data_IF_762879616050
#
_entry.id   IF_762879616050
#
_cell.length_a   1.000
_cell.length_b   1.000
_cell.length_c   1.000
_cell.angle_alpha   90.00
_cell.angle_beta   90.00
_cell.angle_gamma   90.00
#
_symmetry.space_group_name_H-M   'P 1'
#
loop_
_entity.id
_entity.type
_entity.pdbx_description
1 polymer ?
#
# COMPACT_ATOMS: atom_id res chain seq x y z
N UNK A 1 -7.22 -22.47 -15.87
CA UNK A 1 -6.76 -21.50 -17.01
C UNK A 1 -7.57 -20.46 -16.72
N UNK A 2 -7.05 -19.37 -16.95
CA UNK A 2 -7.71 -17.96 -16.51
C UNK A 2 -7.81 -16.87 -17.69
N UNK A 3 -8.89 -16.69 -18.24
CA UNK A 3 -8.34 -15.17 -19.43
C UNK A 3 -9.11 -14.10 -18.81
N UNK A 4 -8.46 -13.07 -18.90
CA UNK A 4 -9.31 -11.89 -18.23
C UNK A 4 -8.72 -10.74 -18.93
N UNK A 5 -9.29 -9.83 -19.31
CA UNK A 5 -9.96 -8.79 -20.12
C UNK A 5 -10.22 -7.76 -19.30
N UNK A 6 -9.13 -6.59 -19.01
CA UNK A 6 -9.45 -5.83 -18.78
C UNK A 6 -9.38 -4.48 -19.62
N UNK A 7 -10.09 -3.65 -19.03
CA UNK A 7 -10.61 -2.29 -20.14
C UNK A 7 -10.37 -0.92 -18.95
N UNK A 8 -10.01 0.03 -19.71
CA UNK A 8 -9.27 1.52 -19.14
C UNK A 8 -10.03 2.47 -19.95
N UNK A 9 -10.92 2.95 -19.54
CA UNK A 9 -11.75 3.98 -20.39
C UNK A 9 -11.71 5.52 -19.56
N UNK A 10 -11.13 6.60 -19.83
CA UNK A 10 -10.70 7.45 -19.38
C UNK A 10 -11.05 8.69 -20.32
N UNK A 11 -11.76 9.80 -19.61
CA UNK A 11 -11.83 11.76 -20.29
C UNK A 11 -10.74 12.70 -18.72
N UNK A 12 -10.54 13.18 -19.56
CA UNK A 12 -9.84 14.65 -18.83
C UNK A 12 -10.68 15.72 -19.17
N UNK A 13 -10.73 16.30 -17.92
CA UNK A 13 -11.08 17.75 -17.87
C UNK A 13 -10.39 18.63 -17.07
N UNK A 14 -8.96 18.55 -17.01
CA UNK A 14 -8.09 19.53 -16.10
C UNK A 14 -8.30 21.13 -16.09
N UNK A 15 -8.81 21.43 -15.15
CA UNK A 15 -8.26 23.04 -15.09
C UNK A 15 -6.96 23.03 -14.54
N UNK A 16 -6.48 24.81 -14.71
CA UNK A 16 -5.36 25.11 -14.18
C UNK A 16 -5.23 24.91 -13.37
N UNK A 17 -3.74 24.72 -12.73
CA UNK A 17 -3.24 25.05 -11.12
C UNK A 17 -2.57 26.19 -10.91
N UNK A 18 -3.39 27.08 -10.20
CA UNK A 18 -2.06 28.01 -9.53
C UNK A 18 -1.14 27.84 -8.21
N UNK A 19 0.02 28.02 -8.20
CA UNK A 19 0.56 28.04 -6.69
C UNK A 19 1.04 29.45 -6.64
N UNK A 20 0.40 29.93 -5.20
CA UNK A 20 0.25 31.13 -5.03
C UNK A 20 1.43 30.89 -3.64
N UNK A 21 2.46 32.17 -3.86
CA UNK A 21 3.17 32.37 -2.73
C UNK A 21 2.13 32.85 -1.26
N UNK A 22 3.21 32.91 0.05
CA UNK A 22 2.34 33.34 1.11
C UNK A 22 2.07 34.84 0.79
N UNK A 23 2.51 35.53 -0.07
CA UNK A 23 2.52 37.37 0.13
C UNK A 23 1.83 37.39 -1.22
N UNK A 24 0.68 36.23 -1.53
CA UNK A 24 -0.49 36.32 -2.75
C UNK A 24 0.35 36.52 -3.84
N UNK A 25 1.95 36.57 -4.02
CA UNK A 25 2.36 36.03 -5.32
C UNK A 25 1.97 35.22 -6.20
N UNK A 26 2.35 34.71 -7.78
CA UNK A 26 1.81 33.43 -8.53
C UNK A 26 3.55 33.08 -8.84
N UNK A 27 3.26 31.99 -7.82
CA UNK A 27 4.98 30.97 -7.79
C UNK A 27 4.98 30.39 -9.06
N UNK A 28 4.19 29.67 -9.42
CA UNK A 28 3.63 28.84 -10.85
C UNK A 28 2.25 27.96 -11.30
N UNK A 29 2.03 28.89 -12.61
CA UNK A 29 0.97 28.47 -13.45
C UNK A 29 1.25 27.13 -13.78
N UNK A 30 -0.05 25.68 -13.63
CA UNK A 30 0.27 24.95 -14.94
C UNK A 30 -0.94 24.66 -15.43
N UNK A 31 -0.98 24.75 -16.66
CA UNK A 31 -2.04 24.53 -17.66
C UNK A 31 -1.59 23.11 -17.99
N UNK A 32 -3.25 22.75 -18.72
CA UNK A 32 -3.07 21.46 -19.63
C UNK A 32 -3.74 21.42 -20.35
N UNK A 33 -2.85 20.33 -21.62
CA UNK A 33 -3.82 20.58 -23.02
C UNK A 33 -4.21 18.98 -22.96
N UNK A 34 -5.75 18.78 -22.54
CA UNK A 34 -6.00 17.66 -22.24
C UNK A 34 -6.20 16.79 -23.77
N UNK A 35 -5.81 15.02 -23.27
CA UNK A 35 -5.73 14.11 -24.40
C UNK A 35 -7.47 14.12 -25.11
N UNK A 36 -7.64 13.84 -26.03
CA UNK A 36 -8.99 13.00 -26.35
C UNK A 36 -9.23 12.10 -25.53
N UNK A 37 -10.27 11.46 -24.82
CA UNK A 37 -10.89 10.41 -24.30
C UNK A 37 -10.12 9.39 -25.22
N UNK A 38 -9.65 8.21 -23.82
CA UNK A 38 -9.38 6.96 -24.97
C UNK A 38 -10.06 5.96 -24.43
N UNK A 39 -9.59 4.75 -24.49
CA UNK A 39 -10.26 3.70 -23.96
C UNK A 39 -8.61 2.19 -24.56
N UNK A 40 -8.35 2.03 -23.49
CA UNK A 40 -7.63 0.88 -23.51
C UNK A 40 -7.66 -0.58 -23.31
N UNK A 41 -7.57 -1.18 -24.03
CA UNK A 41 -7.66 -2.89 -23.39
C UNK A 41 -6.54 -3.90 -23.08
N UNK A 42 -6.55 -4.64 -22.13
CA UNK A 42 -5.54 -5.55 -22.10
C UNK A 42 -6.02 -7.16 -22.13
N UNK A 43 -5.61 -7.79 -22.03
CA UNK A 43 -5.79 -8.98 -22.78
C UNK A 43 -4.76 -9.99 -21.60
N UNK A 44 -5.11 -10.91 -20.40
CA UNK A 44 -4.18 -11.59 -19.61
C UNK A 44 -4.48 -13.05 -20.07
N UNK A 45 -3.38 -14.01 -19.84
CA UNK A 45 -3.77 -15.21 -19.80
C UNK A 45 -2.60 -15.94 -18.79
N UNK A 46 -3.63 -16.48 -18.07
CA UNK A 46 -2.82 -17.43 -17.06
C UNK A 46 -2.98 -18.70 -16.71
N UNK A 47 -2.00 -19.76 -16.60
CA UNK A 47 -1.96 -20.91 -16.25
C UNK A 47 -1.16 -21.11 -15.22
N UNK A 48 -1.97 -22.77 -13.90
CA UNK A 48 -0.94 -22.62 -13.07
C UNK A 48 -0.91 -24.42 -12.73
N UNK A 49 0.76 -24.63 -12.13
CA UNK A 49 0.44 -26.35 -11.80
C UNK A 49 0.98 -25.94 -9.87
N UNK A 50 0.37 -27.33 -9.54
CA UNK A 50 0.97 -27.16 -7.94
C UNK A 50 0.92 -28.33 -7.90
N UNK A 51 1.73 -28.99 -7.13
CA UNK A 51 1.63 -30.34 -6.15
C UNK A 51 2.25 -30.13 -5.11
N UNK A 52 1.95 -31.15 -4.01
CA UNK A 52 2.15 -31.13 -2.66
C UNK A 52 2.30 -32.70 -2.18
N UNK A 53 3.71 -33.31 -2.07
CA UNK A 53 4.61 -34.06 -1.53
C UNK A 53 4.58 -34.41 -0.11
N UNK A 54 4.20 -35.37 0.46
CA UNK A 54 4.21 -35.75 1.81
C UNK A 54 5.46 -36.92 2.07
N UNK A 55 6.63 -35.99 2.06
CA UNK A 55 7.55 -37.00 1.83
C UNK A 55 7.96 -37.44 3.11
N UNK A 56 7.71 -37.31 4.07
CA UNK A 56 7.52 -38.34 5.27
C UNK A 56 6.64 -37.83 6.35
N UNK A 57 5.56 -38.66 7.43
CA UNK A 57 4.87 -37.70 8.46
C UNK A 57 5.14 -36.47 9.04
N UNK A 58 6.37 -35.94 8.91
CA UNK A 58 6.84 -34.69 9.18
C UNK A 58 7.01 -33.75 8.42
N UNK A 59 7.21 -34.08 6.81
CA UNK A 59 7.77 -33.10 5.91
C UNK A 59 6.96 -33.16 5.08
N UNK A 60 6.68 -32.30 4.72
CA UNK A 60 6.16 -31.87 3.68
C UNK A 60 6.38 -30.44 2.60
N UNK A 61 6.54 -30.41 1.20
CA UNK A 61 7.24 -29.94 -0.01
C UNK A 61 6.20 -29.58 -0.85
N UNK A 62 5.74 -28.32 -1.01
CA UNK A 62 4.44 -27.59 -2.07
C UNK A 62 5.54 -27.00 -3.42
N UNK A 63 5.27 -27.36 -4.45
CA UNK A 63 5.92 -27.00 -5.41
C UNK A 63 4.39 -26.07 -6.47
N UNK A 64 5.13 -25.19 -6.95
CA UNK A 64 3.76 -24.55 -8.02
C UNK A 64 4.93 -23.68 -8.97
N UNK A 65 4.15 -23.62 -10.11
CA UNK A 65 4.49 -23.13 -11.10
C UNK A 65 3.33 -22.13 -11.70
N UNK A 66 3.79 -21.19 -11.87
CA UNK A 66 2.84 -20.03 -12.67
C UNK A 66 3.06 -19.52 -14.42
N UNK A 67 2.18 -19.42 -14.95
CA UNK A 67 2.76 -18.54 -16.01
C UNK A 67 1.67 -17.90 -16.66
N UNK A 68 2.41 -16.45 -16.36
CA UNK A 68 1.05 -15.12 -17.15
C UNK A 68 2.14 -15.00 -18.52
N UNK A 69 1.03 -14.35 -19.08
CA UNK A 69 0.98 -13.61 -20.26
C UNK A 69 0.04 -12.33 -20.50
N UNK A 70 1.00 -11.38 -20.81
CA UNK A 70 -0.07 -10.06 -21.36
C UNK A 70 0.10 -9.64 -22.47
N UNK A 71 -1.11 -8.49 -23.13
CA UNK A 71 -0.49 -8.19 -24.38
C UNK A 71 0.30 -7.05 -24.51
N UNK A 72 0.34 -5.98 -23.34
CA UNK A 72 1.21 -4.86 -23.23
C UNK A 72 2.98 -5.17 -23.23
N UNK A 73 3.03 -6.14 -22.53
CA UNK A 73 4.40 -6.53 -23.08
C UNK A 73 4.74 -7.87 -23.86
N UNK A 74 3.91 -8.76 -24.01
CA UNK A 74 3.49 -9.82 -25.05
C UNK A 74 4.87 -10.69 -24.50
N UNK A 75 5.52 -10.65 -23.49
CA UNK A 75 6.52 -12.12 -22.93
C UNK A 75 5.31 -12.87 -22.10
N UNK A 76 6.04 -13.97 -21.84
CA UNK A 76 6.09 -15.33 -21.35
C UNK A 76 6.66 -14.79 -19.70
N UNK A 77 5.64 -14.71 -18.35
CA UNK A 77 6.56 -14.87 -17.32
C UNK A 77 6.61 -16.22 -16.47
N UNK A 78 7.61 -16.22 -16.03
CA UNK A 78 7.21 -17.59 -14.95
C UNK A 78 7.28 -17.35 -13.70
N UNK A 79 6.31 -17.85 -12.96
CA UNK A 79 6.52 -17.62 -11.62
C UNK A 79 6.88 -18.98 -10.59
N UNK A 80 7.88 -19.43 -10.32
CA UNK A 80 8.15 -20.16 -9.60
C UNK A 80 8.02 -20.39 -8.03
N UNK A 81 7.28 -21.34 -7.19
CA UNK A 81 6.99 -21.12 -5.87
C UNK A 81 7.26 -22.35 -5.25
N UNK A 82 7.75 -22.44 -4.33
CA UNK A 82 7.73 -23.38 -3.26
C UNK A 82 7.86 -23.63 -1.87
N UNK A 83 7.29 -24.06 -0.85
CA UNK A 83 7.48 -24.37 0.89
C UNK A 83 8.22 -25.58 1.24
N UNK A 84 8.11 -25.07 1.90
CA UNK A 84 8.64 -26.62 3.08
C UNK A 84 8.15 -26.49 4.48
N UNK A 85 7.28 -27.47 4.79
CA UNK A 85 6.85 -27.66 6.19
C UNK A 85 7.21 -28.70 6.56
N UNK A 86 8.19 -28.53 7.82
CA UNK A 86 8.87 -29.73 9.11
C UNK A 86 7.92 -29.36 10.54
N UNK A 87 7.75 -30.78 10.70
CA UNK A 87 7.68 -30.55 12.25
C UNK A 87 8.77 -31.26 12.40
N UNK A 88 8.87 -30.93 13.49
CA UNK A 88 10.30 -30.69 14.29
C UNK A 88 9.64 -31.33 15.43
N UNK A 89 8.98 -31.82 16.24
CA UNK A 89 8.50 -32.43 17.80
C UNK A 89 7.89 -34.08 16.87
N UNK A 90 8.09 -34.58 17.42
CA UNK A 90 6.99 -36.20 17.63
C UNK A 90 5.43 -35.97 17.58
N UNK A 91 5.39 -34.93 18.40
CA UNK A 91 3.87 -34.44 18.65
C UNK A 91 3.17 -33.36 18.28
N UNK A 92 3.71 -32.92 16.82
CA UNK A 92 3.44 -32.33 15.78
C UNK A 92 3.44 -30.58 16.77
N UNK A 93 4.15 -30.35 17.62
CA UNK A 93 3.59 -29.12 18.30
C UNK A 93 4.06 -27.98 17.83
N UNK A 94 5.81 -27.92 17.36
CA UNK A 94 6.68 -27.39 16.69
C UNK A 94 6.67 -27.37 14.98
N UNK A 95 6.68 -26.69 14.33
CA UNK A 95 6.45 -26.85 13.03
C UNK A 95 7.52 -25.56 12.65
N UNK A 96 8.71 -25.82 11.55
CA UNK A 96 9.36 -24.85 10.67
C UNK A 96 8.52 -24.97 9.72
N UNK A 97 8.67 -23.44 8.83
CA UNK A 97 8.23 -23.31 7.53
C UNK A 97 8.97 -22.77 7.01
N UNK A 98 9.73 -22.99 5.25
CA UNK A 98 10.11 -21.77 4.80
C UNK A 98 9.50 -21.79 3.44
N UNK A 99 9.67 -20.68 2.49
CA UNK A 99 8.85 -20.35 1.70
C UNK A 99 9.71 -19.60 0.32
N UNK A 100 9.59 -19.66 -0.39
CA UNK A 100 10.54 -19.55 -1.89
C UNK A 100 9.35 -19.13 -3.02
N UNK A 101 9.80 -17.93 -3.40
CA UNK A 101 9.02 -17.77 -4.48
C UNK A 101 9.72 -16.31 -5.65
N UNK A 102 9.18 -16.23 -7.02
CA UNK A 102 9.33 -15.57 -7.38
C UNK A 102 7.99 -15.47 -7.92
N UNK A 103 7.30 -14.03 -7.87
CA UNK A 103 6.19 -13.56 -8.60
C UNK A 103 6.26 -12.27 -9.51
N UNK A 104 6.09 -12.13 -10.41
CA UNK A 104 5.32 -11.36 -11.41
C UNK A 104 3.82 -10.58 -11.17
N UNK A 105 4.30 -9.06 -11.15
CA UNK A 105 3.11 -8.26 -11.33
C UNK A 105 2.33 -8.09 -12.44
N UNK A 106 1.04 -7.53 -12.67
CA UNK A 106 0.60 -7.37 -13.88
C UNK A 106 1.29 -6.12 -14.44
N UNK A 107 0.99 -5.57 -15.93
CA UNK A 107 1.27 -4.47 -16.11
C UNK A 107 0.02 -3.49 -16.16
N UNK A 108 -0.08 -2.64 -15.62
CA UNK A 108 -0.66 -1.51 -15.08
C UNK A 108 -1.21 -0.54 -16.16
N UNK A 109 -2.75 -0.79 -16.46
CA UNK A 109 -3.11 0.25 -18.06
C UNK A 109 -2.80 1.80 -17.14
N UNK A 110 -2.83 2.30 -15.81
CA UNK A 110 -2.62 3.55 -15.61
C UNK A 110 -1.23 3.62 -16.04
N UNK A 111 0.10 3.15 -15.98
CA UNK A 111 1.22 3.76 -16.31
C UNK A 111 1.56 4.05 -17.88
N UNK A 112 0.49 2.99 -18.73
CA UNK A 112 1.25 2.82 -20.10
C UNK A 112 -0.10 3.74 -20.71
N UNK A 113 -0.98 4.16 -20.19
CA UNK A 113 -1.93 5.49 -20.80
C UNK A 113 -1.38 6.64 -20.70
N UNK A 114 -0.45 6.75 -19.58
CA UNK A 114 -0.35 8.08 -19.02
C UNK A 114 0.15 9.14 -20.39
N UNK A 115 0.91 8.41 -21.46
CA UNK A 115 1.03 9.32 -22.86
C UNK A 115 -0.31 10.28 -23.91
N UNK A 116 -1.74 9.32 -23.22
CA UNK A 116 -2.54 9.46 -23.64
C UNK A 116 -3.33 10.45 -22.94
N UNK A 117 -2.91 11.06 -21.43
CA UNK A 117 -4.03 11.72 -21.35
C UNK A 117 -3.45 13.55 -21.16
N UNK A 118 -2.74 13.38 -22.01
CA UNK A 118 -2.55 15.06 -22.89
C UNK A 118 -1.27 15.76 -22.39
N UNK A 119 -1.00 16.56 -22.19
CA UNK A 119 0.22 17.18 -21.89
C UNK A 119 0.08 18.17 -20.85
N UNK A 120 1.35 19.04 -19.91
CA UNK A 120 1.29 20.02 -19.33
C UNK A 120 2.17 21.03 -19.83
N UNK A 121 2.21 22.12 -19.45
CA UNK A 121 2.90 22.92 -19.47
C UNK A 121 2.84 24.08 -18.27
N UNK A 122 4.09 24.41 -17.79
CA UNK A 122 4.43 24.98 -16.70
C UNK A 122 5.15 26.21 -16.67
N UNK A 123 4.23 27.51 -16.43
CA UNK A 123 4.99 28.81 -16.03
C UNK A 123 5.27 28.62 -14.69
N UNK A 124 6.43 29.28 -14.56
CA UNK A 124 7.61 29.29 -13.40
C UNK A 124 7.71 30.95 -13.32
N UNK A 125 7.48 31.63 -12.34
CA UNK A 125 7.59 33.95 -12.35
C UNK A 125 8.40 33.67 -11.04
N UNK A 126 9.19 34.64 -11.60
CA UNK A 126 10.08 35.26 -10.75
C UNK A 126 9.13 35.67 -8.89
N UNK A 127 10.21 36.57 -8.40
CA UNK A 127 9.14 36.75 -6.97
C UNK A 127 8.05 37.94 -7.37
N UNK A 128 8.11 38.57 -8.44
CA UNK A 128 7.39 39.54 -8.57
C UNK A 128 6.04 39.07 -9.00
N UNK A 129 5.38 37.68 -9.53
CA UNK A 129 4.82 37.14 -9.65
C UNK A 129 4.07 37.37 -11.19
N UNK A 130 4.81 38.05 -11.76
CA UNK A 130 4.34 38.45 -12.98
C UNK A 130 5.33 38.23 -14.21
N UNK A 131 6.73 38.23 -14.22
CA UNK A 131 7.82 37.92 -15.04
C UNK A 131 8.55 36.54 -15.00
N UNK A 132 8.48 35.71 -15.80
CA UNK A 132 8.62 34.18 -16.00
C UNK A 132 10.16 34.13 -15.65
N UNK A 133 10.47 33.46 -14.55
CA UNK A 133 11.62 33.31 -14.44
C UNK A 133 12.38 32.42 -15.28
N UNK A 134 12.02 31.45 -15.80
CA UNK A 134 12.59 30.55 -17.07
C UNK A 134 11.19 30.07 -18.46
N UNK A 135 11.85 30.15 -19.23
CA UNK A 135 10.76 29.37 -20.29
C UNK A 135 9.74 28.50 -19.91
N UNK A 136 8.73 28.61 -20.09
CA UNK A 136 7.62 27.77 -20.16
C UNK A 136 8.28 26.01 -20.20
N UNK A 137 7.61 25.12 -19.13
CA UNK A 137 8.67 24.07 -19.48
C UNK A 137 7.28 23.20 -19.55
N UNK A 138 7.30 22.27 -20.98
CA UNK A 138 6.49 21.14 -21.30
C UNK A 138 6.48 19.71 -20.53
N UNK A 139 5.77 19.24 -20.20
CA UNK A 139 5.97 18.05 -19.14
C UNK A 139 5.50 17.08 -20.23
N UNK A 140 5.80 15.88 -20.63
CA UNK A 140 4.62 14.82 -21.48
C UNK A 140 5.67 13.51 -20.95
N UNK A 141 4.42 12.80 -21.19
CA UNK A 141 4.90 10.89 -21.03
C UNK A 141 5.29 10.32 -21.88
N UNK A 142 5.84 9.09 -22.38
CA UNK A 142 6.21 8.39 -23.69
C UNK A 142 6.18 6.65 -22.60
N UNK A 143 6.33 5.96 -23.62
CA UNK A 143 6.02 4.72 -23.61
C UNK A 143 6.64 3.64 -24.15
N UNK A 144 7.47 2.96 -24.26
CA UNK A 144 7.71 2.07 -25.39
C UNK A 144 7.39 0.57 -25.15
N UNK A 145 6.17 0.03 -25.03
CA UNK A 145 5.87 -1.28 -24.75
C UNK A 145 6.71 -2.73 -25.22
N UNK A 146 7.16 -2.19 -25.78
CA UNK A 146 8.04 -3.48 -26.73
C UNK A 146 9.59 -3.41 -25.72
N UNK A 147 9.44 -2.49 -25.10
CA UNK A 147 10.87 -2.21 -24.33
C UNK A 147 10.68 -2.88 -22.68
N UNK A 148 9.59 -2.89 -22.04
CA UNK A 148 8.95 -3.37 -21.03
C UNK A 148 8.82 -4.78 -20.43
N UNK A 149 9.09 -4.63 -19.61
CA UNK A 149 9.37 -6.43 -18.83
C UNK A 149 8.09 -6.33 -17.39
N UNK A 150 7.52 -7.21 -17.26
CA UNK A 150 7.05 -7.36 -16.12
C UNK A 150 7.62 -7.50 -14.89
N UNK A 151 7.23 -6.62 -13.78
CA UNK A 151 7.78 -6.00 -12.81
C UNK A 151 7.73 -7.68 -11.76
N UNK A 152 8.72 -7.94 -11.25
CA UNK A 152 8.94 -8.89 -10.53
C UNK A 152 9.73 -8.88 -8.80
N UNK A 153 8.65 -9.64 -8.40
CA UNK A 153 9.79 -10.09 -6.79
C UNK A 153 9.97 -11.27 -6.09
N UNK A 154 11.08 -11.44 -5.57
CA UNK A 154 11.93 -12.16 -5.40
C UNK A 154 11.41 -12.64 -3.86
N UNK A 155 10.61 -13.55 -3.05
CA UNK A 155 10.13 -13.23 -1.73
C UNK A 155 10.66 -14.68 -1.81
N UNK A 156 11.28 -14.32 0.12
CA UNK A 156 11.43 -15.51 0.65
C UNK A 156 11.02 -15.86 2.40
N UNK A 157 10.66 -16.56 2.79
CA UNK A 157 10.21 -16.47 3.99
C UNK A 157 11.11 -17.78 5.14
N UNK A 158 10.96 -17.56 6.03
CA UNK A 158 11.52 -18.70 7.33
C UNK A 158 10.41 -18.25 8.61
N UNK A 159 10.12 -19.26 9.18
CA UNK A 159 9.24 -19.19 10.69
C UNK A 159 9.28 -21.02 11.29
N UNK A 160 9.00 -20.09 12.28
CA UNK A 160 8.67 -21.25 13.24
C UNK A 160 6.95 -20.93 14.28
N UNK A 161 6.53 -22.17 14.48
CA UNK A 161 5.41 -21.85 15.09
C UNK A 161 5.59 -23.18 16.13
N UNK A 162 5.02 -22.83 17.24
CA UNK A 162 5.07 -23.67 18.63
C UNK A 162 3.18 -23.72 19.36
N UNK A 163 3.23 -24.37 19.15
CA UNK A 163 2.07 -24.54 20.14
C UNK A 163 2.16 -25.08 21.95
N UNK A 164 1.78 -23.84 22.41
CA UNK A 164 2.32 -23.85 23.89
C UNK A 164 0.62 -23.99 24.87
N UNK A 165 1.58 -25.03 26.05
CA UNK A 165 0.21 -25.02 27.00
C UNK A 165 -1.09 -24.21 26.63
N UNK A 166 -2.19 -24.69 27.25
CA UNK A 166 -3.53 -24.18 27.02
C UNK A 166 -3.91 -23.67 25.44
N UNK A 167 -3.95 -24.22 24.72
CA UNK A 167 -3.70 -24.13 23.09
C UNK A 167 -3.54 -22.76 22.49
N UNK A 168 -2.34 -22.06 23.28
CA UNK A 168 -1.31 -21.16 22.74
C UNK A 168 -0.56 -21.09 21.68
N UNK A 169 -0.79 -20.57 20.28
CA UNK A 169 0.22 -20.54 19.08
C UNK A 169 0.69 -19.33 19.36
N UNK A 170 1.93 -19.37 19.24
CA UNK A 170 3.05 -18.64 19.11
C UNK A 170 3.59 -18.99 17.77
N UNK A 171 3.68 -18.08 16.74
CA UNK A 171 4.28 -18.06 15.59
C UNK A 171 5.17 -16.61 15.00
N UNK A 172 6.76 -17.08 14.62
CA UNK A 172 7.63 -16.19 14.34
C UNK A 172 7.76 -16.42 13.26
N UNK A 173 8.05 -15.29 12.10
CA UNK A 173 8.12 -15.62 10.61
C UNK A 173 9.39 -13.81 10.36
N UNK A 174 9.97 -14.24 9.47
CA UNK A 174 11.20 -13.32 8.67
C UNK A 174 11.05 -13.62 7.44
N UNK A 175 10.06 -12.53 6.91
CA UNK A 175 9.77 -12.35 5.45
C UNK A 175 10.81 -11.36 4.47
N UNK A 176 11.36 -11.63 3.57
CA UNK A 176 12.25 -10.77 2.58
C UNK A 176 11.42 -10.96 1.21
N UNK A 177 10.84 -9.28 0.54
CA UNK A 177 10.88 -9.43 -0.55
C UNK A 177 12.00 -8.27 -1.22
N UNK A 178 12.13 -8.59 -2.55
CA UNK A 178 12.72 -8.15 -3.55
C UNK A 178 12.45 -7.44 -5.11
N UNK A 179 12.25 -6.56 -4.97
CA UNK A 179 11.49 -6.27 -6.37
C UNK A 179 12.30 -5.56 -7.15
N UNK A 180 12.19 -6.08 -8.54
CA UNK A 180 12.94 -6.13 -9.72
C UNK A 180 12.16 -5.46 -10.69
N UNK A 181 12.80 -4.60 -11.78
CA UNK A 181 11.84 -4.49 -13.39
C UNK A 181 11.11 -3.53 -13.13
N UNK A 182 10.32 -3.58 -12.00
CA UNK A 182 9.28 -2.15 -11.69
C UNK A 182 9.43 -1.18 -12.54
N UNK A 183 7.73 -0.43 -13.19
CA UNK A 183 7.97 0.44 -13.66
C UNK A 183 7.83 1.89 -12.63
N UNK A 184 8.71 2.52 -13.77
CA UNK A 184 8.40 4.66 -12.69
C UNK A 184 9.06 5.45 -14.28
N UNK A 185 8.62 6.38 -13.92
CA UNK A 185 8.76 7.56 -15.25
C UNK A 185 9.77 7.97 -14.66
N UNK A 186 10.79 7.75 -15.69
CA UNK A 186 12.38 8.55 -15.54
C UNK A 186 12.34 9.62 -17.00
N UNK A 187 12.98 10.53 -15.87
CA UNK A 187 13.37 12.14 -16.83
C UNK A 187 14.26 11.76 -18.03
N UNK A 188 13.93 12.19 -19.34
CA UNK A 188 14.85 11.78 -20.73
C UNK A 188 15.00 12.77 -21.53
N UNK A 189 14.77 14.08 -20.73
CA UNK A 189 15.03 15.38 -21.53
C UNK A 189 16.23 16.37 -20.64
N UNK A 190 16.33 17.37 -21.31
CA UNK A 190 17.43 18.26 -20.26
C UNK A 190 17.35 18.82 -19.23
N UNK A 191 17.67 17.99 -17.87
CA UNK A 191 17.62 18.62 -16.72
C UNK A 191 18.03 19.88 -16.57
N UNK A 192 18.00 20.83 -16.16
CA UNK A 192 18.39 21.55 -14.94
C UNK A 192 18.03 21.37 -13.58
N UNK A 193 18.59 21.15 -12.32
CA UNK A 193 18.61 20.78 -10.77
C UNK A 193 17.67 21.62 -10.21
N UNK A 194 17.04 22.91 -10.87
CA UNK A 194 15.98 23.69 -10.17
C UNK A 194 14.71 23.67 -10.86
N UNK A 195 14.59 23.07 -12.17
CA UNK A 195 13.04 23.14 -12.79
C UNK A 195 13.12 21.64 -13.68
N UNK A 196 12.75 20.49 -13.32
CA UNK A 196 12.79 19.21 -14.14
C UNK A 196 11.94 19.42 -15.21
N UNK A 197 12.03 19.55 -15.77
CA UNK A 197 11.35 19.76 -17.57
C UNK A 197 11.54 18.59 -18.02
N UNK A 198 10.61 18.14 -18.93
CA UNK A 198 11.22 16.84 -19.39
C UNK A 198 9.86 16.06 -20.05
N UNK A 199 11.02 15.23 -21.02
CA UNK A 199 10.20 13.84 -21.62
C UNK A 199 10.46 12.84 -20.03
N UNK A 200 9.38 12.45 -19.67
CA UNK A 200 9.34 10.94 -18.99
C UNK A 200 8.75 9.93 -19.93
N UNK A 201 10.05 8.98 -19.58
CA UNK A 201 9.53 7.75 -20.41
C UNK A 201 10.01 6.75 -19.37
N UNK A 202 8.61 5.68 -19.36
CA UNK A 202 8.23 4.88 -18.91
C UNK A 202 9.35 3.81 -18.93
N UNK A 203 10.19 3.17 -17.75
CA UNK A 203 11.37 2.60 -17.75
C UNK A 203 10.89 1.30 -16.83
N UNK A 204 11.50 -0.02 -16.65
CA UNK A 204 11.85 -1.49 -16.22
C UNK A 204 13.03 -1.01 -14.87
N UNK A 205 13.45 0.31 -14.57
CA UNK A 205 14.07 0.82 -13.64
C UNK A 205 14.09 0.75 -12.15
N UNK A 206 12.64 0.88 -11.19
CA UNK A 206 12.56 0.34 -10.10
C UNK A 206 12.90 -0.73 -9.38
N UNK A 207 13.08 -0.40 -8.46
CA UNK A 207 13.80 -1.60 -7.35
C UNK A 207 13.32 -1.28 -5.96
N UNK A 208 12.40 -2.04 -5.55
CA UNK A 208 12.01 -2.41 -4.04
C UNK A 208 12.52 -2.87 -2.81
N UNK A 209 12.67 -2.90 -1.94
CA UNK A 209 13.24 -4.00 -0.75
C UNK A 209 11.94 -3.86 0.50
N UNK A 210 11.52 -4.74 0.95
CA UNK A 210 10.77 -5.09 1.98
C UNK A 210 11.45 -6.50 2.52
N UNK A 211 11.81 -5.97 3.89
CA UNK A 211 12.31 -6.83 5.04
C UNK A 211 11.45 -7.08 6.25
N UNK A 212 10.62 -8.08 6.78
CA UNK A 212 10.01 -7.82 7.98
C UNK A 212 10.59 -9.24 8.96
N UNK A 213 10.03 -8.94 10.12
CA UNK A 213 9.74 -9.70 11.10
C UNK A 213 8.92 -9.62 12.17
N UNK A 214 8.17 -10.85 11.47
CA UNK A 214 6.66 -10.95 12.11
C UNK A 214 6.28 -12.08 13.51
N UNK A 215 6.00 -11.20 14.84
CA UNK A 215 5.59 -12.21 15.71
C UNK A 215 3.81 -12.32 15.82
N UNK A 216 3.55 -13.78 15.85
CA UNK A 216 2.06 -13.42 15.98
C UNK A 216 1.79 -15.02 17.11
N UNK A 217 0.37 -13.94 18.20
CA UNK A 217 0.02 -14.98 19.07
C UNK A 217 -1.37 -15.15 18.61
N UNK A 218 -2.04 -16.74 18.60
CA UNK A 218 -3.00 -16.87 18.19
C UNK A 218 -3.55 -17.83 19.60
N UNK A 219 -4.88 -17.70 20.12
CA UNK A 219 -5.72 -18.63 20.68
C UNK A 219 -7.41 -18.70 20.68
N UNK A 220 -7.34 -19.75 20.39
CA UNK A 220 -9.28 -20.38 20.32
C UNK A 220 -9.95 -20.76 21.20
N UNK A 221 -10.81 -20.29 21.96
CA UNK A 221 -11.20 -20.50 23.30
C UNK A 221 -12.42 -21.74 22.98
N UNK A 222 -13.03 -22.05 23.82
CA UNK A 222 -14.15 -23.03 23.71
C UNK A 222 -15.79 -22.16 22.92
N UNK A 223 -16.58 -22.45 22.15
CA UNK A 223 -17.78 -21.91 21.95
C UNK A 223 -17.56 -20.80 20.89
N UNK A 224 -16.36 -20.61 19.81
CA UNK A 224 -16.21 -19.49 19.04
C UNK A 224 -15.50 -18.46 19.42
N UNK A 225 -15.24 -18.10 20.59
CA UNK A 225 -14.01 -16.97 21.57
C UNK A 225 -12.65 -17.23 21.02
N UNK A 226 -12.47 -15.85 20.19
CA UNK A 226 -10.73 -16.11 19.87
C UNK A 226 -9.92 -14.98 20.19
N UNK A 227 -8.47 -15.09 20.62
CA UNK A 227 -7.99 -13.81 20.50
C UNK A 227 -6.51 -13.64 19.40
N UNK A 228 -6.30 -13.17 18.77
CA UNK A 228 -5.40 -12.64 17.79
C UNK A 228 -4.55 -11.55 18.14
N UNK A 229 -2.83 -11.43 18.53
CA UNK A 229 -1.62 -10.77 18.54
C UNK A 229 -1.20 -10.87 17.40
N UNK A 230 -0.58 -9.78 16.90
CA UNK A 230 0.44 -9.70 15.69
C UNK A 230 1.46 -8.38 15.89
N UNK A 231 2.48 -8.49 16.18
CA UNK A 231 4.15 -7.56 16.00
C UNK A 231 4.39 -7.67 14.99
N UNK A 232 4.64 -6.46 14.04
CA UNK A 232 5.30 -6.79 12.84
C UNK A 232 6.17 -5.55 13.06
N UNK A 233 7.63 -5.49 12.97
CA UNK A 233 8.92 -4.79 12.53
C UNK A 233 9.26 -5.01 10.91
N UNK A 234 9.24 -3.52 10.18
CA UNK A 234 9.23 -4.16 9.35
C UNK A 234 10.08 -2.73 8.00
N UNK A 235 10.61 -2.92 7.36
CA UNK A 235 11.41 -1.68 6.73
C UNK A 235 10.97 -2.29 5.08
N UNK A 236 11.08 -0.72 4.44
CA UNK A 236 10.55 -0.35 3.25
C UNK A 236 11.42 0.65 2.81
N UNK A 237 12.10 0.11 1.39
CA UNK A 237 12.44 1.18 0.42
C UNK A 237 12.25 0.73 -0.86
N UNK A 238 12.25 1.68 -1.94
CA UNK A 238 12.47 1.65 -2.92
C UNK A 238 13.91 3.41 -4.22
N UNK A 239 14.41 2.72 -4.96
CA UNK A 239 14.75 3.28 -5.71
C UNK A 239 13.88 4.40 -6.02
N UNK A 240 13.01 4.48 -5.97
CA UNK A 240 11.80 5.07 -7.12
C UNK A 240 10.69 5.61 -6.09
N UNK A 241 10.53 6.45 -5.42
CA UNK A 241 9.44 6.56 -4.55
C UNK A 241 8.41 7.67 -5.08
N UNK A 242 8.70 8.33 -6.31
CA UNK A 242 7.79 9.37 -6.58
C UNK A 242 6.99 9.02 -7.86
N UNK A 243 5.82 9.41 -8.05
CA UNK A 243 4.97 8.53 -8.97
C UNK A 243 4.72 9.97 -9.89
N UNK A 244 5.38 10.46 -10.50
CA UNK A 244 5.10 11.27 -11.63
C UNK A 244 3.73 11.12 -12.52
N UNK A 245 3.06 12.25 -12.38
CA UNK A 245 1.75 12.27 -13.07
C UNK A 245 1.45 14.12 -13.64
N UNK A 246 0.67 14.14 -13.94
CA UNK A 246 0.49 15.52 -14.95
C UNK A 246 -0.16 16.27 -13.87
N UNK A 247 -1.13 15.59 -13.21
CA UNK A 247 -2.23 16.40 -11.85
C UNK A 247 -1.32 16.89 -10.79
N UNK A 248 0.00 15.89 -10.08
CA UNK A 248 1.08 16.56 -9.39
C UNK A 248 1.31 17.77 -9.79
N UNK A 249 1.35 18.53 -8.36
CA UNK A 249 1.88 19.77 -8.86
C UNK A 249 3.38 19.71 -8.24
N UNK A 250 3.72 18.51 -7.65
CA UNK A 250 4.90 18.31 -7.06
C UNK A 250 6.33 18.05 -8.14
N UNK A 251 7.39 18.83 -7.59
CA UNK A 251 8.78 18.92 -8.81
C UNK A 251 9.46 18.12 -7.94
N UNK A 252 9.97 17.04 -8.28
CA UNK A 252 11.54 16.28 -7.93
C UNK A 252 12.14 15.76 -8.93
N UNK A 253 13.38 15.64 -8.58
CA UNK A 253 14.21 14.12 -8.99
C UNK A 253 13.71 12.86 -8.60
N UNK A 254 14.09 11.78 -9.37
CA UNK A 254 13.65 10.48 -9.41
C UNK A 254 14.90 10.08 -7.79
N UNK A 255 13.85 9.87 -6.89
CA UNK A 255 15.48 9.69 -5.91
C UNK A 255 14.92 8.44 -4.98
N UNK A 256 15.91 7.62 -4.48
CA UNK A 256 15.30 6.70 -3.22
C UNK A 256 14.92 7.39 -1.83
N UNK A 257 14.22 6.30 -1.22
CA UNK A 257 13.69 6.74 0.03
C UNK A 257 12.53 5.45 0.61
N UNK A 258 12.04 6.04 1.87
CA UNK A 258 11.04 5.13 1.79
C UNK A 258 9.50 5.48 1.39
N UNK A 259 9.35 4.13 1.51
CA UNK A 259 7.72 4.15 0.78
C UNK A 259 6.70 5.14 1.48
N UNK A 260 5.56 5.39 0.58
CA UNK A 260 4.67 6.39 1.12
C UNK A 260 3.94 5.41 2.46
N UNK A 261 3.59 4.38 2.57
CA UNK A 261 3.28 3.46 3.32
C UNK A 261 4.27 2.88 4.17
N UNK A 262 5.42 2.92 4.62
CA UNK A 262 6.07 2.42 5.06
C UNK A 262 6.18 2.85 7.16
N UNK A 263 5.73 2.00 7.75
CA UNK A 263 5.24 2.11 9.00
C UNK A 263 6.24 0.66 9.74
N UNK A 264 7.46 1.23 10.58
CA UNK A 264 8.57 0.16 11.07
C UNK A 264 7.79 -0.73 11.90
N UNK A 265 6.88 0.02 12.88
CA UNK A 265 6.51 -1.06 13.78
C UNK A 265 4.81 -1.03 13.93
N UNK A 266 4.34 -2.07 13.75
CA UNK A 266 2.88 -2.37 13.84
C UNK A 266 2.63 -3.12 14.70
N UNK A 267 1.32 -3.27 15.61
CA UNK A 267 0.94 -3.76 16.66
C UNK A 267 -0.50 -4.08 16.31
N UNK A 268 -0.93 -4.65 16.18
CA UNK A 268 -2.67 -5.51 15.80
C UNK A 268 -2.98 -6.51 17.19
N UNK A 269 -4.15 -6.61 17.56
CA UNK A 269 -4.89 -7.55 18.06
C UNK A 269 -5.95 -7.17 18.22
N UNK A 270 -6.69 -8.33 18.00
CA UNK A 270 -8.65 -8.48 18.72
C UNK A 270 -8.78 -9.66 19.00
N UNK A 271 -9.87 -9.88 18.98
CA UNK A 271 -10.61 -10.68 20.14
C UNK A 271 -11.85 -10.75 20.50
N UNK A 272 -12.68 -11.78 20.99
CA UNK A 272 -13.97 -11.88 21.56
C UNK A 272 -14.03 -12.49 22.75
N UNK A 273 -14.28 -12.26 23.51
CA UNK A 273 -14.65 -13.03 24.97
C UNK A 273 -16.09 -12.71 26.01
N UNK A 274 -16.49 -13.94 26.51
CA UNK A 274 -17.40 -13.91 27.23
C UNK A 274 -17.86 -12.13 28.08
N UNK A 275 -17.74 -11.29 28.42
CA UNK A 275 -17.49 -10.38 29.34
C UNK A 275 -18.54 -10.76 30.91
N UNK A 276 -19.56 -10.79 30.59
CA UNK A 276 -21.07 -11.28 32.15
C UNK A 276 -22.20 -11.94 31.33
N UNK A 277 -22.65 -13.03 31.83
CA UNK A 277 -23.69 -13.43 31.50
C UNK A 277 -24.69 -13.00 30.39
N UNK A 278 -24.77 -13.13 28.89
CA UNK A 278 -25.50 -12.85 27.71
C UNK A 278 -24.44 -11.93 26.62
N UNK A 279 -23.92 -11.28 27.63
CA UNK A 279 -22.56 -10.18 26.93
C UNK A 279 -21.76 -10.71 26.15
N UNK A 280 -20.94 -10.48 25.03
CA UNK A 280 -19.89 -10.82 24.31
C UNK A 280 -19.41 -9.30 24.32
N UNK A 281 -17.74 -8.95 24.61
CA UNK A 281 -17.07 -8.03 24.73
C UNK A 281 -15.89 -8.73 23.27
N UNK A 282 -15.98 -7.62 21.89
CA UNK A 282 -15.16 -8.01 21.08
C UNK A 282 -14.63 -6.64 20.74
N UNK A 283 -13.03 -6.53 20.92
CA UNK A 283 -12.11 -5.54 21.06
C UNK A 283 -11.27 -5.72 20.11
N UNK A 284 -10.62 -4.66 19.36
CA UNK A 284 -9.55 -5.03 18.64
C UNK A 284 -8.71 -3.08 19.03
N UNK A 285 -7.52 -3.60 18.73
CA UNK A 285 -6.40 -2.53 18.87
C UNK A 285 -5.16 -2.31 17.72
N UNK A 286 -5.41 -1.58 17.10
CA UNK A 286 -4.27 -1.24 16.43
C UNK A 286 -3.11 0.01 16.93
N UNK A 287 -1.86 -0.10 16.91
CA UNK A 287 -0.97 0.44 16.99
C UNK A 287 0.69 0.79 16.04
N UNK A 288 0.66 1.46 15.50
CA UNK A 288 1.98 1.98 14.33
C UNK A 288 2.25 2.90 14.09
N UNK A 289 3.34 3.11 13.82
CA UNK A 289 4.15 4.35 13.55
C UNK A 289 3.43 4.73 12.54
N UNK A 290 3.30 6.38 12.22
CA UNK A 290 2.74 6.97 11.81
C UNK A 290 4.08 7.18 9.83
N UNK A 291 2.91 7.21 8.87
CA UNK A 291 3.45 6.81 7.33
C UNK A 291 3.96 8.48 7.10
N UNK A 292 5.14 7.97 6.59
CA UNK A 292 5.97 9.27 6.12
C UNK A 292 5.34 9.86 4.96
N UNK A 293 5.85 11.25 5.11
CA UNK A 293 5.99 12.17 4.21
C UNK A 293 6.74 13.43 3.74
N UNK A 294 6.90 13.82 2.62
CA UNK A 294 7.77 14.52 2.16
C UNK A 294 7.42 16.22 2.14
N UNK A 295 8.80 16.77 2.62
CA UNK A 295 8.32 18.04 3.05
C UNK A 295 8.62 19.04 1.35
N UNK A 296 7.85 19.59 1.30
CA UNK A 296 7.44 21.12 0.00
C UNK A 296 8.32 22.29 0.47
N UNK A 297 8.12 22.98 0.05
CA UNK A 297 8.74 24.54 -0.42
C UNK A 297 7.61 25.03 -1.18
N UNK A 298 7.11 26.69 -0.83
CA UNK A 298 6.08 26.90 -1.87
C UNK A 298 6.06 26.91 -2.82
N UNK A 299 7.06 26.11 -3.79
CA UNK A 299 7.13 26.41 -5.20
C UNK A 299 6.93 24.57 -5.11
N UNK A 300 6.37 23.92 -4.83
CA UNK A 300 5.77 22.57 -4.48
C UNK A 300 7.29 22.24 -4.58
N UNK A 301 8.07 21.85 -4.31
CA UNK A 301 9.72 21.26 -4.33
C UNK A 301 9.84 20.66 -3.44
N UNK A 302 10.15 19.34 -3.54
CA UNK A 302 10.73 18.37 -2.59
C UNK A 302 11.41 19.36 -1.79
N UNK A 303 11.94 19.84 -0.73
CA UNK A 303 13.42 20.01 -0.31
C UNK A 303 14.31 19.41 0.62
N UNK A 304 13.79 18.24 1.10
CA UNK A 304 14.15 17.12 1.70
C UNK A 304 14.45 15.67 1.31
N UNK A 305 14.70 14.90 1.61
CA UNK A 305 15.00 13.36 1.13
C UNK A 305 13.09 13.31 1.13
N UNK A 306 13.08 12.36 -0.39
CA UNK A 306 11.70 11.75 0.00
C UNK A 306 10.92 11.19 1.22
N UNK A 307 9.62 11.32 1.52
CA UNK A 307 9.76 10.22 2.81
C UNK A 307 10.57 10.69 3.75
N UNK A 308 10.92 11.69 4.24
CA UNK A 308 12.24 11.63 5.45
C UNK A 308 11.20 11.69 6.97
N UNK A 309 10.05 12.07 6.64
CA UNK A 309 9.69 12.58 7.92
C UNK A 309 8.01 11.58 8.14
N UNK A 310 7.68 11.74 9.53
CA UNK A 310 6.84 10.96 9.92
C UNK A 310 5.51 11.58 10.55
N UNK A 311 4.16 11.47 10.29
CA UNK A 311 3.00 11.71 10.75
C UNK A 311 2.92 10.50 12.54
N UNK A 312 2.95 11.18 13.11
CA UNK A 312 2.71 10.82 14.73
C UNK A 312 1.76 9.43 14.63
N UNK A 313 2.63 8.39 15.44
CA UNK A 313 2.14 7.24 15.66
C UNK A 313 0.27 7.35 15.84
N UNK A 314 -0.08 5.86 15.32
CA UNK A 314 -1.64 5.99 15.37
C UNK A 314 -2.19 4.38 16.30
N UNK A 315 -2.64 5.14 17.35
CA UNK A 315 -3.31 3.98 18.21
C UNK A 315 -5.31 4.31 18.01
N UNK A 316 -5.28 3.01 17.81
CA UNK A 316 -6.95 2.64 17.50
C UNK A 316 -7.10 1.74 19.07
N UNK A 317 -8.03 1.95 19.43
CA UNK A 317 -8.76 0.72 20.59
C UNK A 317 -10.03 1.09 20.37
N UNK A 318 -11.17 0.09 19.69
CA UNK A 318 -12.00 -0.32 19.30
C UNK A 318 -13.14 -1.21 20.48
N UNK A 319 -13.99 -0.84 21.30
CA UNK A 319 -14.39 -2.15 22.20
C UNK A 319 -16.12 -1.96 21.62
N UNK A 320 -16.45 -3.01 21.69
CA UNK A 320 -18.09 -3.25 21.42
C UNK A 320 -18.78 -4.36 22.32
N UNK A 321 -19.90 -4.73 22.50
CA UNK A 321 -20.49 -5.45 23.58
C UNK A 321 -21.82 -5.88 22.69
N UNK A 322 -21.67 -7.03 22.39
CA UNK A 322 -23.08 -7.76 21.91
C UNK A 322 -23.52 -8.25 22.71
N UNK A 323 -25.32 -7.91 22.12
CA UNK A 323 -26.14 -9.16 23.44
C UNK A 323 -27.07 -9.86 22.44
N UNK A 324 -26.75 -11.59 22.27
CA UNK A 324 -27.77 -12.43 21.66
C UNK A 324 -29.17 -12.39 22.38
N UNK A 325 -30.10 -12.00 21.78
CA UNK A 325 -31.69 -12.33 22.25
C UNK A 325 -32.43 -13.30 21.18
N UNK A 326 -33.90 -13.45 22.19
CA UNK A 326 -34.79 -13.76 21.34
C UNK A 326 -36.00 -13.17 21.29
N UNK A 327 -36.63 -12.64 20.22
CA UNK A 327 -37.66 -11.75 20.06
C UNK A 327 -38.92 -12.34 19.51
N UNK A 328 -40.02 -12.84 19.85
CA UNK A 328 -40.68 -12.83 19.14
C UNK A 328 -40.78 -13.92 18.28
N UNK A 329 -39.68 -15.20 18.58
CA UNK A 329 -39.57 -16.15 18.48
C UNK A 329 -38.51 -16.62 17.17
N UNK A 330 -37.64 -15.48 16.88
CA UNK A 330 -36.60 -15.14 16.50
C UNK A 330 -35.28 -14.62 17.00
N UNK A 331 -34.04 -15.19 16.60
CA UNK A 331 -32.62 -15.38 17.40
C UNK A 331 -32.12 -13.40 16.73
N UNK A 332 -31.59 -12.52 17.57
CA UNK A 332 -31.33 -11.20 17.17
C UNK A 332 -30.41 -10.84 17.80
N UNK A 333 -29.21 -9.96 17.45
CA UNK A 333 -28.12 -9.71 18.09
C UNK A 333 -27.77 -8.16 17.96
N UNK A 334 -27.72 -7.94 19.20
CA UNK A 334 -27.53 -6.32 19.16
C UNK A 334 -25.94 -5.91 19.68
N UNK A 335 -25.58 -4.93 19.12
CA UNK A 335 -24.04 -4.20 19.28
C UNK A 335 -24.65 -3.31 19.36
N UNK A 336 -23.48 -2.43 20.41
CA UNK A 336 -23.05 -1.20 20.40
C UNK A 336 -21.85 -1.17 21.43
N UNK A 337 -21.22 -0.04 20.71
CA UNK A 337 -19.34 0.09 21.45
C UNK A 337 -19.38 1.70 20.72
N UNK A 338 -17.85 1.77 20.71
CA UNK A 338 -17.21 2.63 20.56
C UNK A 338 -15.93 2.40 19.20
N UNK A 339 -15.90 2.89 18.17
CA UNK A 339 -14.55 2.93 17.61
C UNK A 339 -13.74 3.98 18.17
N UNK A 340 -12.53 4.13 18.27
CA UNK A 340 -11.22 4.78 18.77
C UNK A 340 -12.04 5.23 20.46
N UNK A 341 -12.08 4.24 21.17
CA UNK A 341 -12.34 4.17 22.19
C UNK A 341 -11.83 5.33 23.14
N UNK A 342 -10.40 5.77 23.47
CA UNK A 342 -9.50 6.16 23.54
C UNK A 342 -9.48 7.45 23.44
N UNK A 343 -10.56 8.29 22.65
CA UNK A 343 -10.61 9.39 21.80
C UNK A 343 -9.47 10.22 21.10
N UNK A 344 -8.21 9.64 21.13
CA UNK A 344 -7.14 9.41 20.32
C UNK A 344 -7.45 10.72 19.03
N UNK A 345 -6.81 11.52 19.10
CA UNK A 345 -6.28 12.44 17.39
C UNK A 345 -5.46 11.64 16.87
N UNK A 346 -5.25 10.78 15.80
CA UNK A 346 -5.24 10.01 14.72
C UNK A 346 -4.96 10.74 13.70
N UNK A 347 -4.12 11.57 13.21
CA UNK A 347 -3.74 12.54 11.90
C UNK A 347 -4.08 11.93 10.78
N UNK A 348 -3.56 11.58 9.69
CA UNK A 348 -4.01 11.91 8.26
C UNK A 348 -3.45 12.36 7.17
N UNK A 349 -3.09 13.57 7.90
CA UNK A 349 -2.20 14.31 6.88
C UNK A 349 -1.54 15.27 7.62
N UNK A 350 -0.87 16.47 7.18
CA UNK A 350 0.27 17.33 7.56
C UNK A 350 0.53 18.61 6.91
N UNK A 351 0.00 19.57 7.53
CA UNK A 351 1.24 20.74 6.02
C UNK A 351 2.40 20.38 6.27
N UNK A 352 2.68 19.92 5.14
CA UNK A 352 4.06 19.31 5.15
C UNK A 352 5.00 20.84 3.83
N UNK A 353 4.15 22.22 3.74
CA UNK A 353 5.12 22.94 3.31
C UNK A 353 6.20 23.90 4.34
N UNK A 354 7.07 23.90 4.04
CA UNK A 354 8.55 24.68 4.94
C UNK A 354 7.79 25.73 4.89
N UNK A 355 7.54 26.39 3.92
CA UNK A 355 7.06 28.10 3.95
C UNK A 355 6.16 28.53 5.06
N UNK A 356 5.13 27.37 4.89
CA UNK A 356 3.54 27.67 5.33
C UNK A 356 3.90 27.92 6.86
N UNK A 357 3.36 29.13 7.31
CA UNK A 357 2.94 29.55 9.20
C UNK A 357 2.40 28.22 9.68
N UNK A 358 1.62 27.40 9.01
CA UNK A 358 1.09 25.96 9.39
C UNK A 358 1.76 25.12 9.44
N UNK A 359 3.19 24.97 8.81
CA UNK A 359 3.89 23.84 8.73
C UNK A 359 3.59 23.41 9.64
N UNK A 360 3.81 21.66 9.48
CA UNK A 360 3.66 20.36 10.52
C UNK A 360 2.43 20.54 11.68
N UNK A 361 1.33 21.20 10.88
CA UNK A 361 -0.22 21.54 11.47
C UNK A 361 -0.71 19.99 10.64
N UNK A 362 -1.15 19.31 11.93
CA UNK A 362 -1.62 17.81 11.25
C UNK A 362 -3.15 18.08 11.04
N UNK A 363 -3.71 17.41 10.31
CA UNK A 363 -4.94 17.20 10.35
C UNK A 363 -5.69 16.18 9.73
N UNK A 364 -7.02 15.77 9.31
CA UNK A 364 -7.77 14.79 9.06
C UNK A 364 -7.96 13.76 10.10
N UNK A 365 -8.10 14.63 11.41
CA UNK A 365 -8.19 13.54 12.77
C UNK A 365 -9.11 12.76 12.72
N UNK A 366 -9.53 11.65 13.47
CA UNK A 366 -10.39 10.71 13.21
C UNK A 366 -10.40 10.72 15.18
N UNK A 367 -11.82 11.24 15.22
CA UNK A 367 -12.31 11.58 16.56
C UNK A 367 -13.16 9.92 17.04
N UNK A 368 -13.42 9.68 18.42
CA UNK A 368 -14.22 8.43 18.58
C UNK A 368 -15.68 8.70 18.35
N UNK A 369 -16.51 6.97 17.72
CA UNK A 369 -17.37 7.40 17.17
C UNK A 369 -18.21 6.18 17.85
N UNK A 370 -19.64 6.48 18.05
CA UNK A 370 -20.17 5.41 18.94
C UNK A 370 -20.76 3.96 17.70
N UNK A 371 -21.12 3.06 17.45
CA UNK A 371 -21.56 2.44 16.56
C UNK A 371 -22.81 1.59 17.31
N UNK A 372 -23.67 1.21 16.49
CA UNK A 372 -24.74 0.36 17.14
C UNK A 372 -25.56 -0.28 16.27
N UNK A 373 -25.84 -1.51 16.01
CA UNK A 373 -26.28 -2.48 14.85
C UNK A 373 -27.10 -3.92 15.83
N UNK A 374 -27.65 -4.00 14.90
CA UNK A 374 -29.15 -4.72 14.94
C UNK A 374 -28.83 -5.83 13.67
N UNK A 375 -28.82 -7.25 14.24
CA UNK A 375 -28.74 -8.49 13.28
C UNK A 375 -29.36 -9.51 13.72
N UNK A 376 -30.98 -9.39 12.21
CA UNK A 376 -31.39 -10.58 12.57
C UNK A 376 -30.55 -12.02 12.77
N UNK A 377 -30.91 -12.59 13.16
CA UNK A 377 -30.10 -13.95 12.99
C UNK A 377 -30.65 -15.58 12.34
N UNK A 378 -31.74 -15.22 11.90
CA UNK A 378 -32.90 -16.30 11.67
C UNK A 378 -33.95 -16.95 12.82
N UNK A 379 -34.83 -17.95 12.79
CA UNK A 379 -35.68 -18.58 13.32
C UNK A 379 -35.23 -19.71 13.41
N UNK A 380 -34.94 -19.67 14.84
CA UNK A 380 -33.84 -20.98 15.83
C UNK A 380 -32.92 -21.08 16.41
#
# INVERSE_FOLDING_TARGET
MDVDRITYDQFFSRRPISIIRQDETLSRQIMFSDGPGFRRNNVELSGFAQDRWSISDRLLLEVSLRSDWDEIVRRVSLSPRSALTYLVTADGQTKLSAGFGIVHDNSSLDFVTRPLAGQRVDFVYAEDGRTLAIPPVNISFIVNERDLRSPRFFNWSVGIERRLPASVYLRTEFLQKRGSDGFAFVNVGSNTPAHPAGLFELRNNRRDRYDALEVTVRKAFKESYSFFAAYTRSATRSNSVIDFSLDSAAVSEQVGGRMAWDSPNRFIAWGSMPLIRHFDLACSVEWRDGFPFSVFNSDQQIVEAPNSRRLPFVFLLNAHVERRLRILGYRWALRAGFNNLTNRENPTGVDSNITSPQFLTFGGLQHRSFIGRIRFLGSK
#
